data_IF_013784286124
#
_entry.id   IF_013784286124
#
_cell.length_a   1.000
_cell.length_b   1.000
_cell.length_c   1.000
_cell.angle_alpha   90.00
_cell.angle_beta   90.00
_cell.angle_gamma   90.00
#
_symmetry.space_group_name_H-M   'P 1'
#
loop_
_entity.id
_entity.type
_entity.pdbx_description
1 polymer ?
#
# COMPACT_ATOMS: atom_id res chain seq x y z
N UNK A 1 -6.70 10.26 -34.63
CA UNK A 1 -7.54 10.82 -34.32
C UNK A 1 -8.11 9.50 -32.76
N UNK A 2 -8.60 8.35 -32.90
CA UNK A 2 -8.55 7.42 -32.19
C UNK A 2 -7.58 6.58 -31.35
N UNK A 3 -6.10 6.14 -32.09
CA UNK A 3 -5.38 5.80 -31.58
C UNK A 3 -4.49 6.94 -30.66
N UNK A 4 -4.60 8.32 -31.04
CA UNK A 4 -3.98 9.40 -30.53
C UNK A 4 -4.99 9.23 -28.87
N UNK A 5 -5.83 9.71 -28.96
CA UNK A 5 -7.01 9.61 -27.60
C UNK A 5 -6.80 8.17 -26.63
N UNK A 6 -6.60 7.24 -27.17
CA UNK A 6 -6.14 6.01 -26.70
C UNK A 6 -4.81 6.06 -25.86
N UNK A 7 -3.48 6.20 -26.95
CA UNK A 7 -2.00 6.71 -26.27
C UNK A 7 -2.57 7.42 -25.27
N UNK A 8 -3.08 8.88 -25.29
CA UNK A 8 -3.07 9.58 -24.03
C UNK A 8 -3.63 9.46 -22.83
N UNK A 9 -4.56 8.61 -22.97
CA UNK A 9 -5.66 7.67 -21.94
C UNK A 9 -4.64 7.00 -21.18
N UNK A 10 -4.05 5.93 -22.03
CA UNK A 10 -2.75 5.44 -21.31
C UNK A 10 -1.76 6.03 -20.52
N UNK A 11 -1.11 7.24 -21.50
CA UNK A 11 -0.22 8.26 -20.27
C UNK A 11 -1.32 8.37 -19.31
N UNK A 12 -1.89 9.43 -19.33
CA UNK A 12 -2.65 10.07 -17.79
C UNK A 12 -2.65 8.87 -16.87
N UNK A 13 -3.61 7.33 -17.51
CA UNK A 13 -3.82 6.18 -16.27
C UNK A 13 -2.15 5.97 -15.76
N UNK A 14 -1.52 5.82 -16.33
CA UNK A 14 0.04 5.52 -16.28
C UNK A 14 0.40 6.73 -14.83
N UNK A 15 0.52 7.81 -15.18
CA UNK A 15 0.18 8.91 -14.51
C UNK A 15 -0.23 9.06 -13.32
N UNK A 16 -1.68 8.66 -13.21
CA UNK A 16 -2.37 8.61 -12.06
C UNK A 16 -1.83 7.31 -11.45
N UNK A 17 -1.51 6.06 -11.78
CA UNK A 17 -0.87 4.99 -10.91
C UNK A 17 0.83 5.24 -10.29
N UNK A 18 1.36 6.67 -11.15
CA UNK A 18 2.19 6.41 -10.24
C UNK A 18 2.39 7.41 -9.03
N UNK A 19 1.65 8.20 -9.21
CA UNK A 19 0.63 9.30 -7.72
C UNK A 19 0.06 7.99 -6.72
N UNK A 20 -0.27 7.13 -7.18
CA UNK A 20 -1.09 6.31 -6.19
C UNK A 20 0.08 5.48 -5.59
N UNK A 21 1.09 4.95 -6.67
CA UNK A 21 2.15 4.31 -6.09
C UNK A 21 2.96 5.40 -4.99
N UNK A 22 3.07 6.54 -5.43
CA UNK A 22 3.74 7.19 -4.57
C UNK A 22 3.34 7.73 -3.06
N UNK A 23 2.17 8.28 -3.07
CA UNK A 23 1.34 8.02 -1.74
C UNK A 23 1.49 6.56 -1.04
N UNK A 24 1.02 5.87 -1.71
CA UNK A 24 1.55 3.59 -0.83
C UNK A 24 2.92 4.46 -0.43
N UNK A 25 3.99 4.31 -0.82
CA UNK A 25 5.06 4.62 -0.13
C UNK A 25 5.59 5.73 0.86
N UNK A 26 4.81 7.02 0.69
CA UNK A 26 4.92 7.64 1.66
C UNK A 26 3.39 7.08 2.80
N UNK A 27 2.88 6.47 2.78
CA UNK A 27 2.03 5.74 3.84
C UNK A 27 2.67 4.51 4.66
N UNK A 28 3.70 4.21 3.73
CA UNK A 28 4.17 2.86 4.05
C UNK A 28 5.88 3.46 4.99
N UNK A 29 6.09 4.50 4.83
CA UNK A 29 7.52 5.09 5.36
C UNK A 29 6.35 5.57 6.94
N UNK A 30 5.43 6.43 6.59
CA UNK A 30 4.60 6.74 8.00
C UNK A 30 4.27 5.66 8.77
N UNK A 31 3.63 4.03 8.25
CA UNK A 31 3.46 3.39 9.13
C UNK A 31 5.03 2.82 9.82
N UNK A 32 5.91 2.62 8.86
CA UNK A 32 7.37 2.22 9.26
C UNK A 32 7.48 3.56 11.00
N UNK A 33 7.70 4.08 10.94
CA UNK A 33 7.81 5.30 12.07
C UNK A 33 6.77 4.97 13.11
N UNK A 34 5.86 4.79 12.50
CA UNK A 34 4.95 4.91 13.92
C UNK A 34 4.79 3.19 14.41
N UNK A 35 5.59 2.53 13.66
CA UNK A 35 6.03 1.00 14.59
C UNK A 35 7.46 0.81 14.91
N UNK A 36 7.94 1.95 15.21
CA UNK A 36 9.65 2.28 15.15
C UNK A 36 10.23 1.21 14.20
N UNK A 37 9.77 0.83 13.23
CA UNK A 37 10.77 -0.23 12.00
C UNK A 37 11.15 0.46 11.15
N UNK A 38 11.94 0.20 10.71
CA UNK A 38 13.51 0.78 9.10
C UNK A 38 12.13 0.82 8.47
N UNK A 39 12.24 1.99 7.83
CA UNK A 39 11.47 2.14 6.57
C UNK A 39 11.83 1.61 5.47
N UNK A 40 13.12 0.76 5.09
CA UNK A 40 13.19 0.54 3.96
C UNK A 40 12.92 -1.27 4.24
N UNK A 41 13.18 -1.68 5.55
CA UNK A 41 13.06 -3.35 5.85
C UNK A 41 11.40 -3.15 6.11
N UNK A 42 10.95 -2.90 6.09
CA UNK A 42 9.17 -2.75 6.58
C UNK A 42 8.89 -3.76 5.18
N UNK A 43 7.82 -5.17 5.56
CA UNK A 43 6.96 -5.58 4.57
C UNK A 43 5.70 -5.21 4.88
N UNK A 44 5.10 -4.57 3.89
CA UNK A 44 3.70 -4.54 4.01
C UNK A 44 2.58 -5.76 4.37
N UNK A 45 3.23 -7.04 3.35
CA UNK A 45 2.40 -8.02 3.66
C UNK A 45 2.87 -9.11 4.82
N UNK A 46 3.68 -8.71 5.46
CA UNK A 46 4.33 -9.30 6.48
C UNK A 46 3.65 -8.61 7.91
N UNK A 47 3.58 -7.24 7.80
CA UNK A 47 2.57 -6.48 8.87
C UNK A 47 1.01 -6.56 8.87
N UNK A 48 0.40 -6.69 7.98
CA UNK A 48 -0.68 -6.69 7.80
C UNK A 48 -1.16 -8.05 7.85
N UNK A 49 -0.22 -9.36 7.36
CA UNK A 49 -0.64 -10.69 7.94
C UNK A 49 -0.70 -11.01 9.63
N UNK A 50 0.16 -10.48 9.68
CA UNK A 50 0.40 -10.70 11.50
C UNK A 50 -0.61 -9.61 12.27
N UNK A 51 -1.09 -8.11 11.68
CA UNK A 51 -2.21 -7.60 12.44
C UNK A 51 -3.58 -8.74 12.05
N UNK A 52 -3.87 -9.31 11.02
CA UNK A 52 -5.14 -9.86 10.31
C UNK A 52 -4.99 -11.28 11.97
N UNK A 53 -3.71 -12.47 11.16
CA UNK A 53 -3.46 -13.14 12.81
C UNK A 53 -3.80 -12.42 13.94
N UNK A 54 -3.17 -11.35 14.46
CA UNK A 54 -3.50 -10.73 16.16
C UNK A 54 -4.95 -10.33 16.71
N UNK A 55 -5.25 -10.07 15.41
CA UNK A 55 -6.89 -9.85 15.30
C UNK A 55 -7.97 -11.10 15.46
N UNK A 56 -7.34 -12.04 14.72
CA UNK A 56 -8.26 -13.21 14.45
C UNK A 56 -8.23 -14.27 16.14
N UNK A 57 -7.01 -14.19 16.32
CA UNK A 57 -6.82 -14.83 17.91
C UNK A 57 -7.51 -14.26 19.00
N UNK A 58 -6.95 -12.63 18.75
CA UNK A 58 -7.99 -11.69 19.66
C UNK A 58 -9.16 -12.10 20.28
N UNK A 59 -9.79 -11.99 19.02
CA UNK A 59 -11.34 -12.35 18.62
C UNK A 59 -11.86 -13.76 19.10
N UNK A 60 -11.10 -14.64 18.50
CA UNK A 60 -11.20 -15.82 19.53
C UNK A 60 -11.03 -16.29 20.79
N UNK A 61 -10.29 -15.61 21.27
CA UNK A 61 -9.93 -15.49 22.77
C UNK A 61 -11.13 -14.60 24.15
N UNK A 62 -11.99 -13.80 23.04
CA UNK A 62 -12.81 -12.80 23.74
C UNK A 62 -14.65 -13.88 23.40
N UNK A 63 -14.88 -15.03 22.71
CA UNK A 63 -15.95 -15.37 22.59
C UNK A 63 -15.56 -16.62 23.44
#
# INVERSE_FOLDING_TARGET
>A
IVLQNVFQGSLNASKDLEKEFATIEKKKEELADYLCEDRKKLSLEDVFSTMKTFREIFLKTLQ
#
